data_IF_707763757363
#
_entry.id   IF_707763757363
#
_cell.length_a   1.000
_cell.length_b   1.000
_cell.length_c   1.000
_cell.angle_alpha   90.00
_cell.angle_beta   90.00
_cell.angle_gamma   90.00
#
_symmetry.space_group_name_H-M   'P 1'
#
loop_
_entity.id
_entity.type
_entity.pdbx_description
1 polymer ?
#
# COMPACT_ATOMS: atom_id res chain seq x y z
N UNK A 1 -11.23 17.10 -32.46
CA UNK A 1 -12.40 16.04 -32.15
C UNK A 1 -13.52 16.10 -32.67
N UNK A 2 -14.11 17.34 -33.44
CA UNK A 2 -15.36 17.72 -33.88
C UNK A 2 -15.53 17.40 -35.24
N UNK A 3 -15.06 16.60 -36.14
CA UNK A 3 -14.68 16.82 -37.09
C UNK A 3 -15.02 15.45 -38.07
N UNK A 4 -15.97 15.26 -38.69
CA UNK A 4 -16.74 13.89 -39.76
C UNK A 4 -15.58 13.39 -40.25
N UNK A 5 -16.02 11.73 -39.74
CA UNK A 5 -15.17 10.86 -40.29
C UNK A 5 -15.63 9.70 -40.56
N UNK A 6 -15.41 9.43 -42.30
CA UNK A 6 -15.99 8.11 -42.67
C UNK A 6 -17.27 8.19 -42.85
N UNK A 7 -17.82 9.93 -43.00
CA UNK A 7 -19.38 10.00 -43.80
C UNK A 7 -20.30 10.01 -41.98
N UNK A 8 -19.52 10.09 -40.70
CA UNK A 8 -20.22 10.75 -39.64
C UNK A 8 -19.71 11.55 -38.83
N UNK A 9 -20.74 12.80 -38.72
CA UNK A 9 -20.39 13.79 -37.82
C UNK A 9 -20.90 13.28 -36.46
N UNK A 10 -19.72 13.35 -35.21
CA UNK A 10 -20.31 13.02 -33.81
C UNK A 10 -21.13 14.65 -33.53
N UNK A 11 -20.67 15.72 -34.10
CA UNK A 11 -21.02 16.41 -33.38
C UNK A 11 -22.94 16.87 -33.74
N UNK A 12 -23.44 16.01 -34.92
CA UNK A 12 -25.09 16.06 -35.02
C UNK A 12 -25.55 15.19 -34.01
N UNK A 13 -25.34 14.47 -33.24
CA UNK A 13 -25.13 13.66 -31.71
C UNK A 13 -25.14 14.36 -30.34
N UNK A 14 -24.35 16.00 -30.31
CA UNK A 14 -24.07 16.49 -29.59
C UNK A 14 -22.40 15.31 -28.69
N UNK A 15 -22.33 14.77 -29.52
CA UNK A 15 -20.94 13.85 -29.29
C UNK A 15 -19.06 14.04 -29.88
N UNK A 16 -18.70 13.83 -29.26
CA UNK A 16 -17.15 13.58 -29.89
C UNK A 16 -16.52 12.88 -30.05
N UNK A 17 -15.69 12.33 -30.75
CA UNK A 17 -14.74 11.44 -30.79
C UNK A 17 -13.50 10.72 -29.53
N UNK A 18 -14.22 9.40 -28.89
CA UNK A 18 -13.25 9.80 -27.92
C UNK A 18 -12.58 8.51 -28.78
N UNK A 19 -11.16 8.30 -28.39
CA UNK A 19 -9.87 7.50 -29.15
C UNK A 19 -9.03 7.19 -27.88
N UNK A 20 -9.15 5.87 -27.67
CA UNK A 20 -8.49 4.91 -26.36
C UNK A 20 -6.70 5.16 -26.77
N UNK A 21 -5.91 6.04 -25.86
CA UNK A 21 -4.84 6.07 -25.78
C UNK A 21 -3.86 4.81 -25.63
N UNK A 22 -4.34 4.19 -24.68
CA UNK A 22 -3.41 3.05 -24.28
C UNK A 22 -3.40 1.82 -25.06
N UNK A 23 -4.46 1.82 -26.47
CA UNK A 23 -3.95 0.85 -27.30
C UNK A 23 -3.11 0.99 -28.52
N UNK A 24 -2.86 2.82 -28.60
CA UNK A 24 -2.07 3.36 -29.71
C UNK A 24 -0.76 3.20 -29.48
N UNK A 25 -0.06 2.78 -30.28
CA UNK A 25 1.78 2.86 -30.50
C UNK A 25 2.07 4.32 -30.45
N UNK A 26 2.82 4.30 -29.57
CA UNK A 26 3.71 5.66 -29.21
C UNK A 26 3.75 6.52 -30.04
N UNK A 27 4.34 6.11 -31.93
CA UNK A 27 4.33 7.32 -32.55
C UNK A 27 2.66 7.73 -32.93
N UNK A 28 1.94 6.78 -32.65
CA UNK A 28 0.23 7.46 -33.29
C UNK A 28 -0.37 8.25 -31.68
N UNK A 29 0.11 8.36 -30.85
CA UNK A 29 -0.80 8.88 -29.73
C UNK A 29 -0.62 10.58 -29.74
N UNK A 30 0.79 10.91 -30.82
CA UNK A 30 0.64 12.56 -31.45
C UNK A 30 0.03 12.55 -32.18
N UNK A 31 -0.60 12.33 -32.98
CA UNK A 31 -1.34 11.89 -34.29
C UNK A 31 -2.65 12.90 -34.28
N UNK A 32 -3.23 13.33 -35.43
CA UNK A 32 -4.44 13.39 -35.12
C UNK A 32 -5.95 13.04 -35.06
N UNK A 33 -6.78 13.00 -34.31
CA UNK A 33 -8.12 12.17 -33.81
C UNK A 33 -8.44 11.46 -35.14
N UNK A 34 -8.53 11.92 -36.62
CA UNK A 34 -8.53 11.23 -38.06
C UNK A 34 -7.64 10.05 -37.93
N UNK A 35 -6.44 10.33 -37.70
CA UNK A 35 -5.31 9.52 -38.23
C UNK A 35 -5.68 8.37 -36.96
N UNK A 36 -5.40 8.95 -35.91
CA UNK A 36 -5.85 7.49 -34.99
C UNK A 36 -7.10 6.83 -35.21
N UNK A 37 -8.44 7.53 -36.04
CA UNK A 37 -9.41 6.52 -36.22
C UNK A 37 -9.23 5.59 -37.44
N UNK A 38 -8.34 5.99 -38.01
CA UNK A 38 -7.75 5.44 -39.18
C UNK A 38 -7.26 4.50 -39.01
N UNK A 39 -6.23 4.04 -38.23
CA UNK A 39 -5.63 3.04 -37.75
C UNK A 39 -6.19 1.93 -36.74
N UNK A 40 -7.48 2.62 -35.64
CA UNK A 40 -7.82 1.72 -35.53
C UNK A 40 -8.69 0.61 -36.58
N UNK A 41 -9.47 1.71 -37.28
CA UNK A 41 -10.01 0.81 -38.10
C UNK A 41 -9.22 0.06 -39.31
N UNK A 42 -8.12 0.37 -39.68
CA UNK A 42 -7.20 -0.69 -40.47
C UNK A 42 -7.03 -2.04 -39.35
N UNK A 43 -6.58 -2.11 -38.30
CA UNK A 43 -6.36 -3.15 -37.18
C UNK A 43 -7.60 -3.63 -36.81
N UNK A 44 -9.01 -3.58 -37.18
CA UNK A 44 -10.03 -4.17 -37.43
C UNK A 44 -10.06 -3.93 -35.61
N UNK A 45 -9.98 -2.74 -34.80
CA UNK A 45 -10.94 -2.62 -33.87
C UNK A 45 -11.97 -1.33 -33.73
N UNK A 46 -12.54 -1.04 -34.86
CA UNK A 46 -14.02 -0.99 -35.08
C UNK A 46 -14.52 -1.34 -35.59
N UNK A 47 -16.04 -1.59 -35.04
CA UNK A 47 -17.38 -1.96 -35.56
C UNK A 47 -17.98 -1.30 -36.10
N UNK A 48 -18.46 -0.96 -37.65
CA UNK A 48 -19.34 -0.51 -38.34
C UNK A 48 -20.88 -1.46 -38.06
N UNK A 49 -21.82 -0.84 -37.62
CA UNK A 49 -23.45 -0.57 -36.99
C UNK A 49 -23.81 -0.75 -38.31
N UNK A 50 -24.94 -1.99 -39.10
CA UNK A 50 -25.85 -1.37 -40.05
C UNK A 50 -27.28 -0.36 -39.86
N UNK A 51 -26.98 -0.21 -41.60
CA UNK A 51 -27.58 1.36 -41.07
C UNK A 51 -27.03 2.87 -40.72
N UNK A 52 -25.97 2.98 -41.09
CA UNK A 52 -24.90 4.43 -40.90
C UNK A 52 -25.24 5.10 -39.67
N UNK A 53 -25.47 4.06 -38.55
CA UNK A 53 -25.36 4.69 -37.68
C UNK A 53 -23.34 4.84 -36.55
N UNK A 54 -23.17 5.54 -35.70
CA UNK A 54 -21.93 6.05 -35.12
C UNK A 54 -21.16 4.67 -35.01
N UNK A 55 -19.90 4.89 -35.80
CA UNK A 55 -19.27 3.44 -35.50
C UNK A 55 -18.72 3.43 -34.16
N UNK A 56 -18.40 1.97 -33.06
CA UNK A 56 -18.15 1.33 -32.34
C UNK A 56 -16.61 0.98 -32.34
N UNK A 57 -15.86 1.19 -31.25
CA UNK A 57 -14.92 0.57 -30.57
C UNK A 57 -15.01 -0.94 -29.97
N UNK A 58 -14.24 -1.86 -30.37
CA UNK A 58 -14.13 -3.53 -30.10
C UNK A 58 -13.90 -3.22 -29.07
N UNK A 59 -13.83 -3.62 -27.84
CA UNK A 59 -13.48 -4.04 -26.93
C UNK A 59 -13.24 -5.48 -26.44
N UNK A 60 -12.63 -6.34 -26.18
CA UNK A 60 -12.00 -7.69 -25.93
C UNK A 60 -11.95 -8.28 -24.65
N UNK A 61 -12.37 -9.44 -24.12
CA UNK A 61 -12.52 -9.41 -22.79
C UNK A 61 -11.08 -9.73 -21.74
N UNK A 62 -10.17 -10.65 -22.19
CA UNK A 62 -8.55 -10.59 -22.41
C UNK A 62 -7.43 -9.28 -22.05
N UNK A 63 -8.10 -8.34 -22.97
CA UNK A 63 -7.39 -7.08 -22.88
C UNK A 63 -7.98 -6.09 -22.10
N UNK A 64 -9.04 -6.01 -21.31
CA UNK A 64 -9.61 -5.02 -20.46
C UNK A 64 -9.62 -5.82 -19.00
N UNK A 65 -8.64 -4.39 -18.34
CA UNK A 65 -8.24 -5.16 -16.92
C UNK A 65 -9.70 -5.17 -16.05
N UNK A 66 -10.61 -5.15 -16.57
CA UNK A 66 -12.13 -5.13 -15.74
C UNK A 66 -12.22 -3.49 -15.23
N UNK A 67 -13.59 -3.72 -14.88
CA UNK A 67 -14.13 -1.95 -13.83
C UNK A 67 -13.20 -2.78 -12.02
N UNK A 68 -12.74 -1.30 -11.75
CA UNK A 68 -11.80 -1.51 -10.81
C UNK A 68 -13.04 -2.09 -9.56
N UNK A 69 -13.16 -2.62 -8.67
CA UNK A 69 -14.16 -2.95 -8.16
C UNK A 69 -14.56 -2.02 -6.43
N UNK A 70 -16.01 -1.40 -6.47
CA UNK A 70 -16.09 -0.11 -5.99
C UNK A 70 -15.81 -0.84 -3.97
N UNK A 71 -16.01 0.61 -3.55
CA UNK A 71 -16.22 0.72 -1.87
C UNK A 71 -17.40 -0.20 -1.34
N UNK A 72 -18.71 -0.46 -2.05
CA UNK A 72 -20.07 -0.91 -2.03
C UNK A 72 -19.45 -2.64 -2.21
N UNK A 73 -19.46 -3.20 -1.48
CA UNK A 73 -19.84 -4.83 -2.02
C UNK A 73 -21.41 -5.57 -0.88
N UNK A 74 -21.97 -5.51 -2.36
CA UNK A 74 -23.63 -6.35 -2.12
C UNK A 74 -23.50 -7.90 -2.64
N UNK A 75 -22.46 -8.10 -3.58
CA UNK A 75 -21.72 -9.75 -4.23
C UNK A 75 -21.67 -10.54 -2.82
N UNK A 76 -21.24 -10.40 -1.53
CA UNK A 76 -21.06 -11.41 -0.34
C UNK A 76 -22.10 -11.21 0.27
N UNK A 77 -22.98 -12.38 0.57
CA UNK A 77 -23.68 -12.11 1.55
C UNK A 77 -23.20 -13.08 3.07
N UNK A 78 -24.12 -12.64 4.01
CA UNK A 78 -23.32 -12.63 5.73
C UNK A 78 -23.92 -14.11 5.59
N UNK A 79 -23.23 -14.63 6.45
CA UNK A 79 -23.21 -16.24 6.88
C UNK A 79 -24.64 -16.67 7.03
N UNK A 80 -25.30 -17.75 6.44
CA UNK A 80 -26.65 -18.69 7.20
C UNK A 80 -25.70 -19.79 8.38
N UNK A 81 -27.10 -20.23 8.72
CA UNK A 81 -26.79 -21.42 9.93
C UNK A 81 -26.20 -23.01 9.58
N UNK A 82 -26.80 -23.03 8.01
CA UNK A 82 -25.98 -24.33 7.40
C UNK A 82 -25.19 -24.30 6.50
N UNK A 83 -24.44 -22.88 6.68
CA UNK A 83 -22.63 -22.98 5.98
C UNK A 83 -22.05 -23.83 6.43
N UNK A 84 -21.12 -24.70 5.76
CA UNK A 84 -20.57 -25.17 6.04
C UNK A 84 -19.10 -24.84 6.62
N UNK A 85 -19.15 -23.42 6.61
CA UNK A 85 -17.74 -22.71 7.29
C UNK A 85 -18.03 -22.26 8.77
N UNK A 86 -19.23 -22.02 8.85
CA UNK A 86 -20.07 -21.59 10.00
C UNK A 86 -19.23 -22.62 11.42
N UNK A 87 -18.66 -21.84 12.65
CA UNK A 87 -18.02 -22.11 13.92
C UNK A 87 -18.90 -22.00 14.77
N UNK A 88 -20.22 -21.65 14.49
CA UNK A 88 -21.09 -21.09 15.84
C UNK A 88 -20.80 -19.32 16.75
N UNK A 89 -19.89 -18.83 16.08
CA UNK A 89 -18.97 -17.70 16.62
C UNK A 89 -20.50 -16.88 16.23
N UNK A 90 -20.94 -16.14 16.95
CA UNK A 90 -21.90 -15.18 16.60
C UNK A 90 -21.88 -13.85 15.61
N UNK A 91 -20.24 -13.60 15.60
CA UNK A 91 -20.10 -12.24 14.77
C UNK A 91 -19.19 -12.49 13.24
N UNK A 92 -19.21 -14.12 13.24
CA UNK A 92 -18.24 -14.39 11.93
C UNK A 92 -18.49 -13.69 10.89
N UNK A 93 -17.61 -13.31 9.95
CA UNK A 93 -17.85 -12.94 8.57
C UNK A 93 -17.26 -14.03 7.76
N UNK A 94 -17.98 -13.90 6.92
CA UNK A 94 -17.81 -15.10 5.56
C UNK A 94 -15.98 -14.87 5.31
N UNK A 95 -15.93 -16.04 4.97
CA UNK A 95 -14.18 -16.31 4.40
C UNK A 95 -14.27 -15.60 3.40
N UNK A 96 -14.63 -15.69 2.06
CA UNK A 96 -14.97 -14.76 0.87
C UNK A 96 -14.84 -13.82 1.03
N UNK A 97 -15.32 -12.53 1.94
CA UNK A 97 -14.90 -11.32 2.39
C UNK A 97 -13.67 -11.27 2.73
N UNK A 98 -12.89 -11.72 3.78
CA UNK A 98 -11.94 -11.83 3.95
C UNK A 98 -10.72 -12.02 2.98
N UNK A 99 -10.90 -12.84 2.17
CA UNK A 99 -9.72 -13.07 1.36
C UNK A 99 -10.22 -11.93 -0.06
N UNK A 100 -10.85 -11.65 -0.14
CA UNK A 100 -11.01 -10.32 -0.98
C UNK A 100 -10.62 -9.24 -0.21
N UNK A 101 -10.79 -9.04 0.83
CA UNK A 101 -9.87 -7.72 1.87
C UNK A 101 -8.57 -7.90 1.80
N UNK A 102 -8.32 -9.01 1.61
CA UNK A 102 -6.40 -9.09 2.03
C UNK A 102 -5.85 -9.40 0.42
N UNK A 103 -6.29 -9.63 -0.69
CA UNK A 103 -5.99 -9.59 -1.92
C UNK A 103 -5.82 -8.15 -2.45
N UNK A 104 -6.99 -7.77 -2.11
CA UNK A 104 -6.45 -6.32 -2.52
C UNK A 104 -5.49 -5.01 -1.94
N UNK A 105 -5.16 -5.81 -0.49
CA UNK A 105 -4.69 -4.72 0.24
C UNK A 105 -3.11 -5.38 0.85
N UNK A 106 -2.87 -6.07 -0.15
CA UNK A 106 -1.46 -7.32 0.45
C UNK A 106 -0.52 -7.61 -0.51
N UNK A 107 0.62 -8.50 -0.09
CA UNK A 107 1.05 -8.99 -1.18
C UNK A 107 1.16 -10.35 -0.58
N UNK A 108 2.09 -11.02 -1.06
CA UNK A 108 2.56 -12.71 -0.78
C UNK A 108 3.47 -12.62 0.33
N UNK A 109 3.36 -13.29 1.95
CA UNK A 109 4.42 -13.46 2.54
C UNK A 109 4.01 -11.48 3.40
N UNK A 110 3.54 -10.98 3.14
CA UNK A 110 2.80 -10.22 3.82
C UNK A 110 2.59 -10.25 5.17
N UNK A 111 2.47 -9.72 6.26
CA UNK A 111 1.74 -9.63 7.77
C UNK A 111 0.47 -8.87 7.20
N UNK A 112 -0.34 -9.70 7.91
CA UNK A 112 -1.88 -9.21 8.35
C UNK A 112 -2.39 -9.77 9.91
N UNK A 113 -2.48 -8.33 10.37
CA UNK A 113 -2.67 -8.26 12.29
C UNK A 113 -4.32 -8.64 11.62
N UNK A 114 -5.10 -8.73 12.91
CA UNK A 114 -6.57 -8.65 13.71
C UNK A 114 -6.03 -8.90 14.83
N UNK A 115 -6.20 -7.17 15.30
CA UNK A 115 -6.92 -7.66 16.76
C UNK A 115 -7.56 -7.69 17.70
N UNK A 116 -8.64 -8.20 16.62
CA UNK A 116 -10.07 -8.48 17.23
C UNK A 116 -10.87 -9.70 16.28
N UNK A 117 -9.89 -10.56 16.09
CA UNK A 117 -10.44 -11.86 15.16
C UNK A 117 -11.30 -13.15 15.59
N UNK A 118 -11.84 -13.04 16.71
CA UNK A 118 -12.71 -13.83 17.31
C UNK A 118 -12.64 -15.32 16.10
N UNK A 119 -13.52 -15.79 15.58
CA UNK A 119 -12.92 -17.18 15.28
C UNK A 119 -12.05 -17.30 13.95
N UNK A 120 -10.82 -16.23 14.30
CA UNK A 120 -10.01 -16.37 13.27
C UNK A 120 -10.23 -16.46 11.56
N UNK A 121 -11.31 -16.11 11.68
CA UNK A 121 -11.86 -16.04 9.80
C UNK A 121 -10.55 -15.11 9.14
N UNK A 122 -10.14 -13.81 9.68
CA UNK A 122 -9.06 -12.99 8.77
C UNK A 122 -7.79 -13.90 8.92
N UNK A 123 -7.21 -14.77 9.87
CA UNK A 123 -6.04 -15.46 9.86
C UNK A 123 -6.36 -17.01 8.80
N UNK A 124 -7.10 -17.45 9.00
CA UNK A 124 -7.86 -18.27 7.84
C UNK A 124 -7.29 -18.18 6.55
N UNK A 125 -8.00 -16.75 5.88
CA UNK A 125 -7.71 -15.91 4.88
C UNK A 125 -6.64 -15.83 4.47
N UNK A 126 -6.26 -15.21 5.22
CA UNK A 126 -4.43 -14.65 5.34
C UNK A 126 -3.53 -16.05 4.98
N UNK A 127 -3.66 -17.07 5.91
CA UNK A 127 -3.15 -18.03 5.46
C UNK A 127 -3.26 -19.01 4.33
N UNK A 128 -4.27 -19.13 3.52
CA UNK A 128 -4.96 -19.75 2.70
C UNK A 128 -4.02 -18.57 1.25
N UNK A 129 -3.90 -17.62 1.57
CA UNK A 129 -3.59 -16.99 0.49
C UNK A 129 -1.92 -16.74 1.14
N UNK A 130 -1.38 -17.31 1.78
CA UNK A 130 0.60 -17.52 1.69
C UNK A 130 0.49 -16.40 2.45
N UNK A 131 0.33 -15.45 3.20
CA UNK A 131 0.39 -14.46 4.18
C UNK A 131 0.68 -14.61 5.45
N UNK A 132 1.86 -13.93 6.09
CA UNK A 132 1.66 -13.99 7.70
C UNK A 132 0.80 -13.18 8.57
N UNK A 133 0.36 -13.92 9.38
CA UNK A 133 -0.94 -13.41 10.53
C UNK A 133 -0.70 -13.53 12.17
N UNK A 134 -1.21 -12.41 12.31
CA UNK A 134 -1.44 -12.42 14.17
C UNK A 134 -2.62 -12.05 14.16
N UNK A 135 -3.39 -13.15 15.19
CA UNK A 135 -4.47 -12.91 15.69
C UNK A 135 -4.91 -12.90 17.36
N UNK A 136 -5.43 -11.81 17.49
CA UNK A 136 -5.75 -11.47 18.99
C UNK A 136 -7.10 -10.93 19.07
N UNK A 137 -7.11 -11.90 20.29
CA UNK A 137 -8.85 -11.73 20.81
C UNK A 137 -8.98 -11.70 22.31
N UNK A 138 -9.61 -11.08 22.86
CA UNK A 138 -9.77 -11.06 24.35
C UNK A 138 -10.97 -12.07 25.11
N UNK A 139 -11.32 -12.54 23.90
CA UNK A 139 -12.92 -13.74 24.40
C UNK A 139 -12.15 -14.84 24.88
N UNK A 140 -12.03 -15.50 25.65
CA UNK A 140 -11.97 -17.29 26.01
C UNK A 140 -13.23 -18.14 25.17
N UNK A 141 -14.68 -17.44 24.61
CA UNK A 141 -14.80 -18.32 23.69
C UNK A 141 -13.79 -18.01 22.58
N UNK A 142 -13.60 -17.39 22.16
CA UNK A 142 -12.85 -17.19 20.24
C UNK A 142 -11.49 -18.12 20.94
N UNK A 143 -11.01 -18.71 21.89
CA UNK A 143 -9.46 -19.34 22.16
C UNK A 143 -9.88 -20.51 21.54
N UNK A 144 -10.70 -21.30 22.26
CA UNK A 144 -10.94 -22.58 22.34
C UNK A 144 -11.36 -23.21 20.68
N UNK A 145 -12.49 -22.17 20.25
CA UNK A 145 -12.45 -22.11 18.91
C UNK A 145 -11.75 -21.84 17.62
N UNK A 146 -10.81 -20.94 18.01
CA UNK A 146 -9.36 -20.30 17.17
C UNK A 146 -8.71 -22.24 17.33
N UNK A 147 -8.13 -22.35 18.40
CA UNK A 147 -7.74 -23.80 18.76
C UNK A 147 -8.06 -24.66 17.49
N UNK A 148 -9.38 -25.01 18.08
CA UNK A 148 -10.27 -26.33 16.96
C UNK A 148 -9.95 -26.23 15.80
N UNK A 149 -10.43 -24.69 15.05
CA UNK A 149 -10.50 -24.52 13.91
C UNK A 149 -8.66 -24.60 13.15
N UNK A 150 -8.08 -24.04 13.90
CA UNK A 150 -6.08 -24.01 13.58
C UNK A 150 -5.63 -25.03 14.00
N UNK A 151 -6.04 -26.12 14.32
CA UNK A 151 -5.15 -27.10 14.29
C UNK A 151 -6.26 -28.43 14.32
N UNK A 152 -7.37 -28.32 13.57
CA UNK A 152 -8.07 -29.69 13.30
C UNK A 152 -7.52 -30.22 11.37
N UNK A 153 -7.32 -31.47 11.90
CA UNK A 153 -6.47 -32.21 11.15
C UNK A 153 -6.40 -32.02 9.30
N UNK A 154 -4.88 -32.66 8.90
CA UNK A 154 -4.81 -32.30 7.59
C UNK A 154 -5.76 -33.88 6.31
N UNK A 155 -6.44 -34.43 7.07
CA UNK A 155 -6.44 -35.43 6.89
C UNK A 155 -7.85 -35.44 5.61
N UNK A 156 -8.54 -34.37 5.25
CA UNK A 156 -9.36 -34.52 4.23
C UNK A 156 -8.63 -33.92 2.94
N UNK A 157 -8.28 -34.52 1.36
CA UNK A 157 -7.54 -34.10 0.19
C UNK A 157 -8.17 -32.97 -0.19
N UNK A 158 -9.28 -32.61 -0.06
CA UNK A 158 -10.41 -31.27 -0.25
C UNK A 158 -10.08 -30.09 0.67
N UNK A 159 -9.05 -30.41 2.00
CA UNK A 159 -8.88 -29.34 3.11
C UNK A 159 -8.34 -28.11 2.77
N UNK A 160 -8.49 -27.21 2.78
CA UNK A 160 -8.04 -25.70 2.29
C UNK A 160 -6.73 -25.14 3.59
N UNK A 161 -7.51 -26.02 4.38
CA UNK A 161 -6.40 -25.90 6.25
C UNK A 161 -5.42 -26.35 6.29
N UNK A 162 -3.92 -26.54 5.20
CA UNK A 162 -2.87 -26.34 5.54
C UNK A 162 -2.14 -25.28 6.15
N UNK A 163 -1.92 -25.09 7.97
CA UNK A 163 -1.59 -24.43 8.42
C UNK A 163 -0.01 -24.44 8.41
N UNK A 164 1.02 -23.75 8.04
CA UNK A 164 2.02 -24.00 7.85
C UNK A 164 3.06 -24.22 9.69
N UNK A 165 2.84 -25.17 9.80
CA UNK A 165 3.47 -25.90 11.42
C UNK A 165 3.80 -24.82 12.65
N UNK A 166 3.41 -23.99 12.38
CA UNK A 166 4.27 -22.69 13.69
C UNK A 166 2.64 -22.30 13.92
N UNK A 167 1.62 -22.47 14.47
CA UNK A 167 0.51 -21.32 15.11
C UNK A 167 1.29 -21.58 16.58
N UNK A 168 1.49 -20.46 17.41
CA UNK A 168 1.68 -20.21 18.79
C UNK A 168 0.73 -19.29 19.32
N UNK A 169 -0.42 -20.60 20.06
CA UNK A 169 -1.04 -19.43 20.74
C UNK A 169 -0.37 -19.43 22.37
N UNK A 170 -0.88 -18.20 23.04
CA UNK A 170 -0.18 -17.49 24.03
C UNK A 170 -1.79 -17.07 24.25
N UNK A 171 -1.57 -16.93 25.88
CA UNK A 171 -2.99 -16.95 26.18
C UNK A 171 -2.31 -15.99 27.35
N UNK A 172 -1.07 -15.50 27.44
CA UNK A 172 -0.68 -14.55 28.10
C UNK A 172 -0.37 -12.89 27.91
N UNK A 173 -1.24 -12.34 28.46
CA UNK A 173 -0.89 -10.62 27.60
C UNK A 173 0.39 -10.91 27.26
N UNK A 174 0.49 -9.85 26.02
CA UNK A 174 1.92 -9.56 25.66
C UNK A 174 2.39 -8.88 26.56
N UNK A 175 3.48 -9.42 27.20
CA UNK A 175 4.36 -8.46 28.43
C UNK A 175 5.26 -8.01 27.51
N UNK A 176 4.86 -6.35 27.26
CA UNK A 176 6.10 -5.59 26.95
C UNK A 176 7.39 -5.86 27.10
N UNK A 177 8.37 -6.44 26.70
CA UNK A 177 9.62 -6.54 26.83
C UNK A 177 10.63 -5.40 27.08
N UNK A 178 10.29 -4.26 26.23
CA UNK A 178 10.24 -3.09 26.03
C UNK A 178 9.96 -2.11 27.36
N UNK A 179 9.38 -2.57 28.88
CA UNK A 179 9.43 -1.57 29.76
C UNK A 179 10.44 -1.42 30.45
N UNK A 180 11.68 -1.77 30.16
CA UNK A 180 13.04 -1.09 30.58
C UNK A 180 13.53 -0.04 29.12
N UNK A 181 12.90 -0.24 28.10
CA UNK A 181 13.52 0.24 27.18
C UNK A 181 11.93 1.53 26.33
N UNK A 182 12.16 2.29 26.71
CA UNK A 182 11.31 3.83 26.29
C UNK A 182 11.83 3.68 24.55
N UNK A 183 10.76 3.24 23.91
CA UNK A 183 11.10 3.66 22.73
C UNK A 183 10.60 5.12 21.88
N UNK A 184 10.05 5.53 22.99
CA UNK A 184 10.02 6.56 22.46
C UNK A 184 11.54 7.86 22.93
N UNK A 185 12.27 7.11 23.45
CA UNK A 185 13.55 7.73 23.74
C UNK A 185 14.88 7.70 23.44
N UNK A 186 15.01 6.40 22.65
CA UNK A 186 15.90 6.33 21.37
C UNK A 186 16.05 6.69 19.69
N UNK A 187 16.50 7.77 19.66
CA UNK A 187 15.89 8.20 17.84
C UNK A 187 17.15 8.62 18.01
N UNK A 188 17.23 8.79 16.56
CA UNK A 188 18.84 9.21 16.05
C UNK A 188 18.44 10.89 15.56
N UNK A 189 18.83 12.55 15.81
CA UNK A 189 18.85 13.11 15.27
C UNK A 189 20.05 12.48 14.08
N UNK A 190 19.59 13.28 13.10
CA UNK A 190 20.27 12.82 11.87
C UNK A 190 20.58 14.10 11.41
N UNK A 191 21.75 14.30 10.35
CA UNK A 191 21.68 15.25 9.54
C UNK A 191 22.36 14.92 7.99
N UNK A 192 21.29 15.53 6.75
CA UNK A 192 21.41 14.76 5.74
C UNK A 192 21.70 16.19 4.85
N UNK A 193 22.64 15.92 3.79
CA UNK A 193 23.30 16.97 2.95
C UNK A 193 22.35 16.21 1.53
N UNK A 194 21.90 17.58 0.57
CA UNK A 194 22.06 17.31 -0.58
C UNK A 194 23.07 18.25 -1.63
N UNK A 195 23.53 17.79 -2.74
CA UNK A 195 24.37 18.39 -3.68
C UNK A 195 24.19 19.76 -4.08
N UNK A 196 22.86 20.32 -4.52
CA UNK A 196 22.61 21.31 -4.76
C UNK A 196 22.23 22.23 -3.88
N UNK A 197 22.59 21.88 -2.61
CA UNK A 197 22.31 22.82 -1.34
C UNK A 197 23.21 23.19 -0.70
N UNK A 198 24.73 23.34 -1.54
CA UNK A 198 25.69 23.75 -0.41
C UNK A 198 25.49 24.77 0.89
N UNK A 199 26.67 24.52 1.73
CA UNK A 199 26.39 24.73 3.03
C UNK A 199 24.81 24.71 3.57
N UNK A 200 24.02 23.96 3.47
CA UNK A 200 22.69 23.68 4.02
C UNK A 200 22.48 22.04 4.30
N UNK A 201 22.13 21.74 5.22
CA UNK A 201 21.74 20.63 6.17
C UNK A 201 20.50 20.42 6.76
N UNK A 202 19.71 19.35 5.80
CA UNK A 202 18.40 18.83 6.98
C UNK A 202 19.27 18.36 8.48
N UNK A 203 18.76 18.99 9.42
CA UNK A 203 18.14 18.24 10.86
C UNK A 203 17.10 17.44 10.80
N UNK A 204 16.95 16.55 11.32
CA UNK A 204 15.74 16.09 11.75
C UNK A 204 16.24 14.90 12.64
N UNK A 205 15.17 13.81 13.25
CA UNK A 205 14.83 13.05 13.84
C UNK A 205 14.14 11.42 13.00
N UNK A 206 14.70 10.59 13.38
CA UNK A 206 14.52 9.27 12.97
C UNK A 206 14.33 8.34 14.16
N UNK A 207 13.49 7.28 13.38
CA UNK A 207 14.33 5.65 14.27
C UNK A 207 15.57 5.41 13.48
N UNK A 208 15.17 5.45 12.76
CA UNK A 208 16.39 4.61 11.52
C UNK A 208 16.83 5.92 10.32
N UNK A 209 18.18 6.32 10.79
CA UNK A 209 18.60 7.34 9.83
C UNK A 209 18.55 6.49 8.31
N UNK A 210 18.60 5.33 8.21
CA UNK A 210 18.60 4.92 6.84
C UNK A 210 17.83 4.66 5.83
N UNK A 211 16.47 4.31 7.09
CA UNK A 211 15.32 3.83 5.93
C UNK A 211 14.85 5.57 6.33
N UNK A 212 14.92 6.33 6.82
CA UNK A 212 14.56 8.18 6.77
C UNK A 212 15.04 8.65 5.37
N UNK A 213 16.55 8.32 4.97
CA UNK A 213 17.15 8.93 3.80
C UNK A 213 16.41 7.95 2.60
N UNK A 214 16.09 6.59 2.94
CA UNK A 214 15.59 5.88 2.17
C UNK A 214 13.91 6.48 1.47
N UNK A 215 13.51 7.13 2.10
CA UNK A 215 12.19 8.18 1.92
C UNK A 215 12.30 8.71 1.40
N UNK A 216 13.72 9.85 1.01
CA UNK A 216 14.12 10.96 0.48
C UNK A 216 14.65 10.36 -0.57
N UNK A 217 14.63 9.62 -1.35
CA UNK A 217 15.31 8.69 -2.42
C UNK A 217 14.08 8.38 -3.32
N UNK A 218 12.89 8.10 -2.54
CA UNK A 218 11.56 6.96 -3.40
C UNK A 218 11.06 7.54 -4.06
N UNK A 219 11.11 8.86 -4.52
CA UNK A 219 10.37 9.55 -6.00
C UNK A 219 11.51 9.61 -6.88
N UNK A 220 12.88 9.47 -6.07
CA UNK A 220 13.92 9.31 -7.98
C UNK A 220 15.10 9.38 -6.75
N UNK A 221 15.84 8.42 -7.24
CA UNK A 221 16.96 7.68 -6.49
C UNK A 221 18.07 8.89 -7.18
N UNK A 222 18.25 9.76 -8.21
CA UNK A 222 19.42 9.92 -8.26
C UNK A 222 19.46 11.62 -7.44
N UNK A 223 18.36 12.18 -6.29
CA UNK A 223 18.65 13.27 -5.80
C UNK A 223 19.56 13.28 -4.42
N UNK A 224 20.62 12.09 -4.64
CA UNK A 224 21.84 12.54 -3.93
C UNK A 224 22.07 12.78 -2.70
N UNK A 225 20.75 12.72 -1.82
CA UNK A 225 20.84 13.07 -0.65
C UNK A 225 21.95 11.83 0.12
N UNK A 226 22.56 12.14 1.72
CA UNK A 226 23.76 11.32 2.35
C UNK A 226 23.10 12.14 3.60
N UNK A 227 23.42 11.00 3.87
CA UNK A 227 23.50 11.44 6.04
C UNK A 227 25.19 11.39 5.80
N UNK A 228 25.03 12.91 6.70
CA UNK A 228 26.29 13.21 6.86
C UNK A 228 27.12 12.95 8.51
N UNK A 229 25.83 12.76 9.30
CA UNK A 229 26.24 13.03 10.38
C UNK A 229 24.67 12.38 11.38
N UNK A 230 24.76 11.48 12.09
CA UNK A 230 23.69 10.42 13.13
C UNK A 230 24.34 10.76 14.31
N UNK A 231 23.60 10.91 15.72
CA UNK A 231 23.46 11.00 16.93
C UNK A 231 22.49 10.46 17.90
N UNK A 232 22.48 9.27 18.86
CA UNK A 232 21.83 8.57 19.52
C UNK A 232 21.41 9.25 20.51
N UNK A 233 20.39 10.18 20.73
CA UNK A 233 20.47 10.31 21.99
C UNK A 233 18.97 10.39 22.78
N UNK A 234 18.79 10.32 24.14
CA UNK A 234 17.54 10.48 24.73
C UNK A 234 17.11 11.67 24.87
N UNK A 235 17.89 12.83 24.45
CA UNK A 235 17.43 14.02 24.40
C UNK A 235 17.15 14.81 23.04
N UNK A 236 16.92 13.79 21.95
CA UNK A 236 16.90 13.78 20.50
C UNK A 236 15.90 15.27 20.24
N UNK A 237 14.83 15.22 21.08
CA UNK A 237 13.75 16.42 20.34
C UNK A 237 14.28 18.36 21.09
N UNK A 238 14.90 17.93 21.88
CA UNK A 238 15.28 19.09 22.63
C UNK A 238 16.80 19.16 21.82
N UNK A 239 17.58 18.42 21.32
CA UNK A 239 18.66 18.75 20.52
C UNK A 239 18.10 19.25 19.10
N UNK A 240 17.70 18.30 18.93
CA UNK A 240 16.85 18.93 16.79
C UNK A 240 16.23 20.62 17.22
N UNK A 241 14.95 20.82 18.11
CA UNK A 241 14.85 21.98 18.44
C UNK A 241 16.27 23.04 18.81
N UNK A 242 17.01 22.19 19.71
CA UNK A 242 18.75 23.39 19.93
C UNK A 242 19.30 23.54 18.50
N UNK A 243 19.53 22.96 17.82
CA UNK A 243 20.23 23.01 16.26
C UNK A 243 19.40 23.90 15.74
N UNK A 244 18.12 23.87 15.59
CA UNK A 244 17.28 24.92 15.10
C UNK A 244 17.29 26.73 15.37
N UNK A 245 17.55 26.57 16.75
CA UNK A 245 17.48 27.62 17.53
C UNK A 245 18.64 28.41 17.38
N UNK A 246 20.13 28.01 17.14
CA UNK A 246 21.28 28.52 17.22
C UNK A 246 22.03 28.92 15.62
N UNK A 247 21.43 27.92 14.46
CA UNK A 247 21.82 28.47 13.32
C UNK A 247 20.21 28.83 12.59
N UNK A 248 20.47 29.93 11.47
CA UNK A 248 19.29 30.30 10.64
C UNK A 248 19.04 28.85 10.02
N UNK A 249 17.71 29.12 9.71
CA UNK A 249 16.96 27.85 9.12
C UNK A 249 15.41 28.45 8.36
N UNK A 250 15.33 27.52 7.71
CA UNK A 250 14.00 27.22 6.54
C UNK A 250 13.41 25.76 6.01
N UNK A 251 12.16 25.65 6.65
CA UNK A 251 11.60 24.47 6.74
C UNK A 251 12.84 23.36 6.93
N UNK A 252 13.39 23.63 8.14
CA UNK A 252 13.95 22.24 8.70
C UNK A 252 15.38 22.34 8.47
N UNK A 253 15.87 23.37 7.48
CA UNK A 253 16.93 23.04 6.24
C UNK A 253 17.87 24.21 6.86
N UNK A 254 18.99 23.85 8.21
CA UNK A 254 19.74 24.94 8.59
C UNK A 254 21.52 25.20 7.72
N UNK A 255 21.09 26.58 8.12
CA UNK A 255 22.58 27.38 7.32
C UNK A 255 23.87 27.00 8.28
N UNK A 256 24.64 26.05 8.02
CA UNK A 256 25.90 26.01 9.01
C UNK A 256 27.42 25.38 8.40
N UNK A 257 28.19 25.53 8.73
CA UNK A 257 29.38 24.91 8.22
C UNK A 257 28.69 23.05 9.15
N UNK A 258 29.30 22.12 8.35
CA UNK A 258 28.75 20.35 9.04
C UNK A 258 29.52 20.57 10.32
N UNK A 259 31.11 20.86 10.70
CA UNK A 259 31.85 20.49 11.55
C UNK A 259 31.46 21.46 12.80
N UNK A 260 30.73 22.62 12.26
CA UNK A 260 30.05 23.48 13.82
C UNK A 260 28.67 22.75 13.92
N UNK A 261 28.02 22.23 12.90
CA UNK A 261 26.70 21.04 13.76
C UNK A 261 26.71 20.18 14.72
N UNK A 262 28.13 19.22 13.92
CA UNK A 262 28.76 18.24 14.28
C UNK A 262 29.23 18.26 16.11
N UNK A 263 30.00 19.34 16.17
CA UNK A 263 30.41 19.23 17.13
C UNK A 263 29.19 20.02 18.19
N UNK A 264 28.30 21.02 17.88
CA UNK A 264 26.99 21.53 19.02
C UNK A 264 26.18 19.48 19.40
N UNK A 265 26.06 19.44 17.95
CA UNK A 265 25.28 17.59 18.43
C UNK A 265 26.28 16.84 19.43
N UNK A 266 27.24 17.00 19.16
CA UNK A 266 28.42 15.73 20.16
C UNK A 266 28.36 16.29 22.07
N UNK A 267 28.71 18.02 21.88
CA UNK A 267 28.36 18.61 22.75
C UNK A 267 27.47 19.29 23.85
N UNK A 268 25.82 18.57 23.15
CA UNK A 268 25.08 19.07 24.03
C UNK A 268 24.38 17.95 24.90
N UNK A 269 24.01 18.42 26.35
CA UNK A 269 23.87 17.55 27.44
C UNK A 269 22.62 17.70 27.95
N UNK A 270 21.63 17.77 27.38
CA UNK A 270 20.13 17.96 27.18
C UNK A 270 19.53 19.03 28.73
N UNK A 271 19.94 20.34 29.07
CA UNK A 271 19.63 20.68 29.08
C UNK A 271 18.14 21.52 28.60
#
# INVERSE_FOLDING_TARGET
>A
SGMAWRGVDPNESGSHWAVPGRILPDHMKSRSTREKLDYLDEIGRIYWPPNGKVPQYKRYLDEMPGTPIDTIWDDIGGLQSQDAERTGYPTQKPLALLDRIIKTSSNEGDMVLDPFCGCATTCVAAEHLNRQWIGIDISVKAYDLVRERLTKDVADPGNILQFRNRIHLKTDPPKRTDLAVDYRERKFVYVISHPNFEGEYKVGIARDAQKRLAAYQTSDPERGYRIEYKLETPHFRKLEKHIHSIFPNRHEWVQADLKEIKTEMKNYKGE
#
